data_IF_391795878798
#
_entry.id   IF_391795878798
#
_cell.length_a   1.000
_cell.length_b   1.000
_cell.length_c   1.000
_cell.angle_alpha   90.00
_cell.angle_beta   90.00
_cell.angle_gamma   90.00
#
_symmetry.space_group_name_H-M   'P 1'
#
loop_
_entity.id
_entity.type
_entity.pdbx_description
1 polymer ?
#
# COMPACT_ATOMS: atom_id res chain seq x y z
N UNK A 1 16.92 14.30 14.37
CA UNK A 1 17.96 13.83 13.97
C UNK A 1 17.93 12.43 13.46
N UNK A 2 17.70 11.40 14.36
CA UNK A 2 17.29 10.37 13.90
C UNK A 2 15.89 9.67 12.96
N UNK A 3 15.40 10.82 13.18
CA UNK A 3 13.64 10.34 12.46
C UNK A 3 13.89 10.65 10.86
N UNK A 4 14.04 11.74 10.78
CA UNK A 4 14.24 12.06 9.55
C UNK A 4 15.48 11.31 8.35
N UNK A 5 16.62 10.57 9.18
CA UNK A 5 17.34 9.82 8.61
C UNK A 5 16.41 8.59 7.89
N UNK A 6 15.76 8.14 8.48
CA UNK A 6 14.86 7.08 8.94
C UNK A 6 14.09 7.36 7.47
N UNK A 7 13.69 8.14 7.01
CA UNK A 7 12.16 8.39 6.30
C UNK A 7 13.21 8.59 4.81
N UNK A 8 14.00 9.01 4.18
CA UNK A 8 14.69 9.72 3.06
C UNK A 8 13.83 9.78 1.86
N UNK A 9 12.95 11.16 2.03
CA UNK A 9 12.05 11.30 0.79
C UNK A 9 13.30 11.94 0.36
N UNK A 10 14.59 12.35 -0.19
CA UNK A 10 15.26 13.16 -1.16
C UNK A 10 14.36 13.09 -2.15
N UNK A 11 14.01 14.12 -2.97
CA UNK A 11 13.83 13.92 -4.53
C UNK A 11 12.37 12.92 -4.26
N UNK A 12 11.54 13.21 -3.25
CA UNK A 12 10.17 13.10 -3.47
C UNK A 12 9.21 13.95 -3.19
N UNK A 13 8.18 14.26 -4.12
CA UNK A 13 6.92 15.24 -3.47
C UNK A 13 6.17 14.84 -2.89
N UNK A 14 6.12 15.88 -1.69
CA UNK A 14 4.98 15.45 -0.88
C UNK A 14 4.24 16.45 0.08
N UNK A 15 3.25 16.35 0.84
CA UNK A 15 2.45 17.34 1.41
C UNK A 15 2.71 17.01 3.01
N UNK A 16 2.58 17.85 4.12
CA UNK A 16 2.61 17.80 5.77
C UNK A 16 1.50 17.54 5.68
N UNK A 17 0.74 16.67 6.34
CA UNK A 17 -0.63 16.83 6.73
C UNK A 17 -0.66 16.69 8.14
N UNK A 18 -1.58 17.18 8.64
CA UNK A 18 -1.47 17.23 10.41
C UNK A 18 -2.75 16.42 10.82
N UNK A 19 -2.44 15.59 11.58
CA UNK A 19 -3.65 14.40 12.00
C UNK A 19 -3.46 14.47 13.50
N UNK A 20 -4.53 14.36 14.25
CA UNK A 20 -4.97 14.74 15.37
C UNK A 20 -3.86 14.51 16.10
N UNK A 21 -2.90 14.01 16.78
CA UNK A 21 -1.61 13.33 17.13
C UNK A 21 -0.51 13.41 16.84
N UNK A 22 -0.34 13.67 15.01
CA UNK A 22 0.45 13.48 14.25
C UNK A 22 1.30 14.30 13.25
N UNK A 23 2.29 14.66 12.91
CA UNK A 23 2.11 15.32 11.76
C UNK A 23 2.34 13.85 10.36
N UNK A 24 2.04 13.65 9.20
CA UNK A 24 1.86 13.04 8.02
C UNK A 24 2.42 13.33 6.96
N UNK A 25 2.85 12.50 5.86
CA UNK A 25 3.15 13.01 4.19
C UNK A 25 2.28 12.17 3.74
N UNK A 26 1.81 13.37 2.96
CA UNK A 26 0.85 12.82 1.54
C UNK A 26 1.73 13.08 0.27
N UNK A 27 1.83 12.14 -0.44
CA UNK A 27 2.97 12.20 -1.52
C UNK A 27 1.89 12.54 -2.52
N UNK A 28 2.81 13.44 -3.30
CA UNK A 28 1.91 14.30 -4.69
C UNK A 28 2.58 13.66 -5.84
N UNK A 29 1.49 12.89 -6.85
CA UNK A 29 1.72 12.41 -8.06
C UNK A 29 2.41 13.63 -8.31
N UNK A 30 3.82 13.06 -9.07
CA UNK A 30 4.46 13.33 -9.88
C UNK A 30 4.05 13.14 -11.55
N UNK A 31 3.37 13.90 -12.32
CA UNK A 31 3.25 13.47 -14.06
C UNK A 31 4.16 13.33 -14.61
N UNK A 32 4.32 12.44 -15.19
CA UNK A 32 5.36 11.78 -16.26
C UNK A 32 6.84 10.66 -15.42
N UNK A 33 6.54 10.40 -14.22
CA UNK A 33 7.50 9.23 -13.23
C UNK A 33 7.94 8.63 -14.00
N UNK A 34 8.91 7.87 -14.70
CA UNK A 34 9.19 6.46 -15.38
C UNK A 34 10.22 5.87 -14.25
N UNK A 35 9.57 4.27 -14.11
CA UNK A 35 10.30 3.25 -13.52
C UNK A 35 10.97 2.31 -13.76
N UNK A 36 12.15 3.27 -13.95
CA UNK A 36 12.96 2.35 -14.68
C UNK A 36 13.70 1.18 -14.14
N UNK A 37 13.56 0.95 -12.71
CA UNK A 37 13.23 -0.17 -11.94
C UNK A 37 12.62 -1.93 -11.90
N UNK A 38 11.07 -1.20 -12.58
CA UNK A 38 10.04 -1.95 -12.18
C UNK A 38 10.41 -2.47 -13.90
N UNK A 39 10.02 -3.77 -14.29
CA UNK A 39 10.04 -4.62 -15.28
C UNK A 39 8.27 -4.88 -15.74
N UNK A 40 8.45 -5.81 -17.04
CA UNK A 40 7.17 -5.79 -17.55
C UNK A 40 6.23 -6.59 -16.10
N UNK A 41 6.76 -7.31 -15.89
CA UNK A 41 5.82 -8.55 -14.97
C UNK A 41 5.46 -7.70 -14.05
N UNK A 42 6.60 -6.79 -12.98
CA UNK A 42 6.17 -5.87 -11.56
C UNK A 42 5.03 -4.77 -12.50
N UNK A 43 4.86 -4.44 -13.34
CA UNK A 43 4.01 -3.41 -13.97
C UNK A 43 2.95 -4.33 -14.14
N UNK A 44 2.68 -5.16 -14.33
CA UNK A 44 1.48 -6.15 -14.82
C UNK A 44 0.67 -6.28 -13.29
N UNK A 45 1.53 -6.50 -12.19
CA UNK A 45 1.06 -6.83 -10.82
C UNK A 45 0.55 -5.77 -10.02
N UNK A 46 1.19 -4.27 -10.74
CA UNK A 46 0.78 -3.11 -10.21
C UNK A 46 -0.53 -2.60 -10.96
N UNK A 47 -1.01 -2.98 -12.37
CA UNK A 47 -1.70 -2.59 -12.78
C UNK A 47 -3.29 -3.45 -12.12
N UNK A 48 -3.01 -4.88 -12.09
CA UNK A 48 -4.18 -5.61 -11.57
C UNK A 48 -4.55 -5.32 -10.16
N UNK A 49 -3.48 -4.77 -9.34
CA UNK A 49 -4.10 -4.18 -7.95
C UNK A 49 -4.61 -2.57 -8.32
N UNK A 50 -4.28 -1.64 -9.26
CA UNK A 50 -4.68 -0.80 -9.79
C UNK A 50 -6.43 -0.72 -10.16
N UNK A 51 -6.47 -1.73 -11.05
CA UNK A 51 -7.81 -2.19 -11.67
C UNK A 51 -8.78 -2.86 -10.86
N UNK A 52 -8.18 -3.20 -9.81
CA UNK A 52 -9.08 -3.52 -8.34
C UNK A 52 -9.27 -2.81 -7.53
N UNK A 53 -8.34 -1.57 -6.81
CA UNK A 53 -9.12 -0.90 -5.77
C UNK A 53 -8.57 0.83 -6.33
N UNK A 54 -8.01 1.03 -7.53
CA UNK A 54 -7.39 2.38 -7.55
C UNK A 54 -8.83 3.51 -7.47
N UNK A 55 -9.74 2.86 -7.98
CA UNK A 55 -11.02 3.52 -7.41
C UNK A 55 -11.60 3.64 -5.65
N UNK A 56 -11.31 2.85 -4.71
CA UNK A 56 -11.72 2.35 -3.78
C UNK A 56 -11.55 3.24 -2.71
N UNK A 57 -12.31 3.89 -1.87
CA UNK A 57 -11.70 4.16 -0.78
C UNK A 57 -11.67 3.83 0.10
N UNK A 58 -10.36 3.94 1.20
CA UNK A 58 -10.24 3.67 2.37
C UNK A 58 -11.15 2.56 3.28
N UNK A 59 -12.21 2.79 3.16
CA UNK A 59 -13.39 1.97 3.96
C UNK A 59 -13.39 0.52 2.91
N UNK A 60 -13.67 1.12 1.67
CA UNK A 60 -13.95 -0.17 0.94
C UNK A 60 -12.59 -0.94 0.98
N UNK A 61 -11.11 -0.36 0.43
CA UNK A 61 -9.62 -1.16 0.66
C UNK A 61 -9.88 -2.07 2.68
N UNK A 62 -10.24 -1.18 3.22
CA UNK A 62 -10.47 -2.06 4.67
C UNK A 62 -11.40 -3.33 4.94
N UNK A 63 -12.63 -2.93 4.30
CA UNK A 63 -13.40 -4.22 4.21
C UNK A 63 -12.83 -5.68 3.51
N UNK A 64 -12.54 -4.99 2.53
CA UNK A 64 -12.02 -6.17 1.69
C UNK A 64 -10.87 -7.08 2.04
N UNK A 65 -9.86 -6.18 2.77
CA UNK A 65 -8.97 -6.72 3.43
C UNK A 65 -9.16 -7.64 4.65
N UNK A 66 -10.07 -7.08 5.52
CA UNK A 66 -11.06 -7.74 6.46
C UNK A 66 -12.18 -8.87 6.31
N UNK A 67 -12.37 -8.76 4.56
CA UNK A 67 -13.50 -10.43 4.26
C UNK A 67 -12.05 -11.16 3.58
N UNK A 68 -10.67 -11.20 3.87
CA UNK A 68 -9.79 -12.08 3.31
C UNK A 68 -9.83 -12.99 4.68
N UNK A 69 -9.52 -14.41 3.81
CA UNK A 69 -9.28 -15.75 4.78
C UNK A 69 -7.80 -15.42 6.03
N UNK A 70 -6.70 -14.49 5.35
CA UNK A 70 -5.87 -14.31 6.02
C UNK A 70 -6.39 -13.53 7.23
N UNK A 71 -6.74 -12.55 6.98
CA UNK A 71 -7.51 -11.69 8.55
C UNK A 71 -8.66 -12.57 9.33
N UNK A 72 -9.60 -13.44 8.65
CA UNK A 72 -10.12 -13.77 9.58
C UNK A 72 -10.19 -15.20 10.29
N UNK A 73 -8.90 -15.72 9.50
CA UNK A 73 -8.32 -17.06 10.09
C UNK A 73 -7.18 -16.87 10.83
N UNK A 74 -6.13 -15.73 10.64
CA UNK A 74 -5.19 -15.50 11.84
C UNK A 74 -5.94 -14.71 13.18
N UNK A 75 -5.45 -15.51 14.23
CA UNK A 75 -5.41 -14.94 15.38
C UNK A 75 -5.32 -13.85 15.58
N UNK A 76 -5.40 -12.67 16.65
CA UNK A 76 -4.78 -11.59 17.01
C UNK A 76 -3.60 -11.44 17.38
N UNK A 77 -2.50 -10.89 16.53
CA UNK A 77 -1.16 -10.95 17.20
C UNK A 77 -0.66 -11.81 16.42
N UNK A 78 -1.28 -12.99 15.59
CA UNK A 78 -0.14 -13.80 15.20
C UNK A 78 0.23 -14.01 13.77
N UNK A 79 1.43 -14.52 13.45
CA UNK A 79 1.70 -14.33 12.33
C UNK A 79 0.64 -15.25 10.99
N UNK A 80 0.95 -14.53 9.97
CA UNK A 80 0.00 -14.94 8.62
C UNK A 80 0.45 -15.74 8.63
N UNK A 81 0.06 -17.05 7.93
CA UNK A 81 0.35 -18.41 7.31
C UNK A 81 0.24 -17.13 5.61
N UNK A 82 1.44 -17.71 5.00
CA UNK A 82 1.69 -17.62 3.50
C UNK A 82 0.75 -18.16 3.08
N UNK A 83 0.30 -19.51 3.15
CA UNK A 83 -0.56 -20.37 2.54
C UNK A 83 -1.59 -19.65 2.34
N UNK A 84 -2.22 -18.51 2.89
CA UNK A 84 -3.49 -17.92 2.92
C UNK A 84 -3.22 -17.01 1.11
N UNK A 85 -1.85 -17.11 0.74
CA UNK A 85 -1.93 -15.85 -0.53
C UNK A 85 -2.24 -17.06 -1.76
N UNK A 86 -2.82 -18.33 -1.69
CA UNK A 86 -3.27 -18.87 -2.69
C UNK A 86 -4.90 -18.72 -3.44
N UNK A 87 -5.52 -17.98 -2.24
CA UNK A 87 -7.15 -17.87 -2.38
C UNK A 87 -6.98 -16.21 -2.29
N UNK A 88 -5.99 -15.70 -2.27
CA UNK A 88 -6.14 -13.96 -2.67
C UNK A 88 -7.56 -13.56 -3.73
N UNK A 89 -8.11 -12.88 -3.07
CA UNK A 89 -9.46 -12.19 -4.05
C UNK A 89 -8.84 -11.19 -5.02
N UNK A 90 -7.61 -10.79 -5.50
CA UNK A 90 -7.05 -10.11 -6.81
C UNK A 90 -6.30 -10.64 -7.44
N UNK A 91 -6.68 -11.14 -8.65
CA UNK A 91 -6.36 -12.08 -9.68
C UNK A 91 -6.40 -11.21 -10.69
#
# INVERSE_FOLDING_TARGET
VAYESIIDLNGIEYEEVEFEENTGYRFVSSDNYDYPSLNADDISVLETVIARFGKSTKAEIVKAMHDEKAYICTAKNDIIDFNYSLELSVK
#
